data_IF_728457364881
#
_entry.id   IF_728457364881
#
_cell.length_a   1.000
_cell.length_b   1.000
_cell.length_c   1.000
_cell.angle_alpha   90.00
_cell.angle_beta   90.00
_cell.angle_gamma   90.00
#
_symmetry.space_group_name_H-M   'P 1'
#
loop_
_entity.id
_entity.type
_entity.pdbx_description
1 polymer ?
#
# COMPACT_ATOMS: atom_id res chain seq x y z
N UNK A 1 -44.26 -27.58 29.54
CA UNK A 1 -42.52 -28.40 29.47
C UNK A 1 -41.72 -26.63 29.29
N UNK A 2 -41.04 -25.94 30.13
CA UNK A 2 -40.22 -24.99 30.30
C UNK A 2 -38.70 -25.80 28.94
N UNK A 3 -38.33 -25.46 27.52
CA UNK A 3 -37.53 -25.67 27.25
C UNK A 3 -36.58 -24.55 27.45
N UNK A 4 -36.11 -24.18 28.52
CA UNK A 4 -34.76 -23.06 28.58
C UNK A 4 -33.78 -23.49 28.08
N UNK A 5 -33.83 -22.62 26.34
CA UNK A 5 -32.72 -22.40 25.50
C UNK A 5 -31.83 -22.09 25.40
N UNK A 6 -30.52 -23.03 26.29
CA UNK A 6 -29.08 -22.61 26.68
C UNK A 6 -28.41 -22.13 25.00
N UNK A 7 -28.41 -20.91 25.27
CA UNK A 7 -27.79 -20.59 24.46
C UNK A 7 -26.09 -20.60 24.62
N UNK A 8 -25.62 -21.47 24.00
CA UNK A 8 -24.34 -21.94 24.36
C UNK A 8 -23.61 -21.23 22.71
N UNK A 9 -23.78 -19.75 22.63
CA UNK A 9 -23.19 -19.07 21.80
C UNK A 9 -21.93 -19.43 21.71
N UNK A 10 -21.38 -19.89 20.95
CA UNK A 10 -20.30 -21.37 20.36
C UNK A 10 -18.78 -20.25 20.40
N UNK A 11 -18.01 -20.74 21.10
CA UNK A 11 -16.56 -20.34 20.66
C UNK A 11 -16.49 -19.77 19.05
N UNK A 12 -16.67 -20.32 17.93
CA UNK A 12 -16.63 -20.10 16.42
C UNK A 12 -17.41 -18.49 16.46
N UNK A 13 -18.63 -18.02 16.89
CA UNK A 13 -18.77 -16.70 16.89
C UNK A 13 -17.97 -15.64 17.15
N UNK A 14 -17.24 -15.94 18.42
CA UNK A 14 -16.89 -14.85 18.91
C UNK A 14 -15.29 -14.42 18.17
N UNK A 15 -15.06 -16.05 17.33
CA UNK A 15 -13.78 -15.83 16.38
C UNK A 15 -14.26 -15.19 15.12
N UNK A 16 -15.16 -15.31 14.59
CA UNK A 16 -15.65 -14.95 13.31
C UNK A 16 -15.95 -13.28 13.74
N UNK A 17 -16.88 -12.99 14.54
CA UNK A 17 -16.63 -11.41 14.96
C UNK A 17 -15.33 -10.44 14.97
N UNK A 18 -14.45 -11.66 15.81
CA UNK A 18 -13.25 -10.58 15.65
C UNK A 18 -12.38 -10.92 14.29
N UNK A 19 -12.30 -11.65 13.69
CA UNK A 19 -12.14 -11.95 12.03
C UNK A 19 -12.96 -11.03 11.59
N UNK A 20 -14.47 -10.78 11.64
CA UNK A 20 -14.95 -9.45 10.84
C UNK A 20 -14.40 -8.36 11.41
N UNK A 21 -14.13 -7.96 12.10
CA UNK A 21 -14.01 -6.75 13.12
C UNK A 21 -12.57 -5.81 12.33
N UNK A 22 -11.59 -7.37 11.87
CA UNK A 22 -10.26 -7.08 11.76
C UNK A 22 -10.12 -6.69 10.25
N UNK A 23 -11.12 -7.26 9.59
CA UNK A 23 -11.54 -6.71 8.43
C UNK A 23 -12.08 -5.57 8.02
N UNK A 24 -12.49 -4.92 9.13
CA UNK A 24 -13.35 -3.71 8.65
C UNK A 24 -12.32 -2.66 9.33
N UNK A 25 -11.50 -2.51 9.94
CA UNK A 25 -10.24 -1.80 10.90
C UNK A 25 -9.20 -1.78 9.87
N UNK A 26 -9.16 -3.17 9.20
CA UNK A 26 -8.03 -2.87 7.79
C UNK A 26 -9.30 -2.01 6.67
N UNK A 27 -8.92 -0.66 7.20
CA UNK A 27 -9.36 0.27 5.43
C UNK A 27 -8.32 -0.46 5.18
N UNK A 28 -9.01 -1.20 3.69
CA UNK A 28 -8.27 -1.53 2.55
C UNK A 28 -7.24 -0.19 2.22
N UNK A 29 -6.82 -0.17 2.59
CA UNK A 29 -5.17 0.51 1.45
C UNK A 29 -5.61 0.02 0.35
N UNK A 30 -6.67 0.04 -0.51
CA UNK A 30 -7.72 -0.31 -1.16
C UNK A 30 -6.43 -0.15 -2.31
N UNK A 31 -5.59 -0.98 -2.83
CA UNK A 31 -5.15 -0.89 -4.17
C UNK A 31 -5.23 -0.56 -5.05
N UNK A 32 -6.13 0.41 -5.40
CA UNK A 32 -6.56 1.15 -6.49
C UNK A 32 -5.59 0.37 -7.50
N UNK A 33 -5.93 -0.08 -8.62
CA UNK A 33 -5.04 -0.65 -9.41
C UNK A 33 -4.97 0.73 -10.55
N UNK A 34 -3.73 1.45 -9.79
CA UNK A 34 -3.64 2.79 -10.62
C UNK A 34 -2.50 3.00 -11.70
N UNK A 35 -2.98 2.86 -13.20
CA UNK A 35 -2.27 2.53 -14.19
C UNK A 35 -1.26 3.31 -13.67
N UNK A 36 -1.16 4.70 -13.16
CA UNK A 36 -0.54 5.64 -12.73
C UNK A 36 -0.39 5.70 -11.42
N UNK A 37 0.17 5.76 -10.53
CA UNK A 37 0.57 5.91 -9.43
C UNK A 37 0.36 7.47 -8.79
N UNK A 38 -0.05 7.78 -7.59
CA UNK A 38 -0.33 9.29 -7.41
C UNK A 38 1.22 10.00 -7.16
N UNK A 39 1.88 9.75 -6.93
CA UNK A 39 3.29 10.49 -6.83
C UNK A 39 3.57 10.60 -8.48
N UNK A 40 3.85 10.16 -9.34
CA UNK A 40 3.75 10.18 -10.70
C UNK A 40 3.09 11.36 -11.58
N UNK A 41 1.45 11.40 -10.79
CA UNK A 41 0.77 12.25 -11.55
C UNK A 41 1.76 13.92 -10.78
N UNK A 42 2.32 14.29 -9.90
CA UNK A 42 2.29 15.35 -9.66
C UNK A 42 3.96 15.87 -10.47
N UNK A 43 4.42 14.73 -11.34
CA UNK A 43 5.22 15.27 -11.97
C UNK A 43 5.14 16.79 -13.06
N UNK A 44 4.05 16.82 -13.38
CA UNK A 44 3.73 17.66 -14.09
C UNK A 44 3.46 19.45 -13.80
N UNK A 45 2.89 19.26 -12.63
CA UNK A 45 2.90 20.37 -11.24
C UNK A 45 4.34 20.63 -10.29
N UNK A 46 5.10 19.96 -9.86
CA UNK A 46 6.04 20.16 -8.89
C UNK A 46 7.42 19.32 -9.52
N UNK A 47 7.50 19.28 -10.99
CA UNK A 47 8.69 18.75 -11.69
C UNK A 47 9.51 17.64 -10.82
N UNK A 48 10.20 16.65 -11.45
CA UNK A 48 10.98 15.50 -11.44
C UNK A 48 11.54 14.89 -10.36
N UNK A 49 12.91 16.32 -10.60
CA UNK A 49 14.15 16.43 -10.02
C UNK A 49 14.06 16.84 -8.67
N UNK A 50 13.04 17.73 -8.09
CA UNK A 50 13.27 18.33 -6.79
C UNK A 50 12.26 17.60 -6.15
N UNK A 51 11.18 16.72 -6.64
CA UNK A 51 9.92 16.40 -5.86
C UNK A 51 10.08 14.93 -5.99
N UNK A 52 9.86 14.62 -7.38
CA UNK A 52 9.62 13.21 -7.55
C UNK A 52 10.62 12.06 -7.31
N UNK A 53 11.49 12.96 -7.49
CA UNK A 53 13.01 11.99 -7.25
C UNK A 53 13.46 11.45 -6.12
N UNK A 54 13.62 12.59 -4.81
CA UNK A 54 13.56 12.31 -3.92
C UNK A 54 12.12 11.46 -3.03
N UNK A 55 11.18 11.19 -3.64
CA UNK A 55 10.05 10.57 -3.27
C UNK A 55 10.10 9.17 -3.58
N UNK A 56 10.78 9.01 -4.86
CA UNK A 56 10.97 7.69 -5.75
C UNK A 56 12.11 7.16 -4.91
N UNK A 57 13.37 8.07 -4.32
CA UNK A 57 14.56 7.36 -3.52
C UNK A 57 13.73 6.62 -2.43
N UNK A 58 12.80 7.10 -1.14
CA UNK A 58 12.11 6.04 -0.38
C UNK A 58 12.22 4.50 -0.65
N UNK A 59 11.87 4.07 -1.61
CA UNK A 59 11.29 2.95 -2.04
C UNK A 59 11.55 2.34 -3.59
N UNK A 60 12.63 1.28 -3.59
CA UNK A 60 13.61 0.83 -4.85
C UNK A 60 12.58 0.22 -5.52
N UNK A 61 11.67 -0.38 -5.55
CA UNK A 61 10.51 -1.02 -6.40
C UNK A 61 9.98 0.48 -7.04
N UNK A 62 9.13 1.38 -6.35
CA UNK A 62 8.91 2.23 -6.98
C UNK A 62 9.89 2.74 -8.07
N UNK A 63 11.17 3.10 -7.52
CA UNK A 63 12.16 4.11 -7.89
C UNK A 63 12.31 3.38 -9.90
N UNK A 64 13.03 1.86 -9.40
CA UNK A 64 12.87 0.94 -10.41
C UNK A 64 11.79 0.97 -11.27
N UNK A 65 10.72 0.84 -10.77
CA UNK A 65 9.65 1.08 -11.91
C UNK A 65 9.32 2.06 -12.50
N UNK A 66 9.86 3.33 -12.18
CA UNK A 66 9.94 4.76 -12.23
C UNK A 66 10.69 4.74 -13.79
N UNK A 67 12.00 4.55 -13.20
CA UNK A 67 13.70 5.22 -13.61
C UNK A 67 13.82 3.37 -14.66
N UNK A 68 13.01 2.49 -14.86
CA UNK A 68 13.61 1.33 -15.23
C UNK A 68 14.93 0.55 -15.22
N UNK A 69 15.68 1.17 -13.66
CA UNK A 69 16.64 1.10 -13.13
C UNK A 69 17.25 0.91 -11.56
N UNK A 70 17.78 0.52 -10.86
CA UNK A 70 18.16 0.17 -9.60
C UNK A 70 18.98 2.05 -9.61
N UNK A 71 18.61 2.19 -8.23
CA UNK A 71 19.35 3.83 -7.62
C UNK A 71 20.89 3.80 -7.91
N UNK A 72 21.56 2.30 -7.45
CA UNK A 72 22.92 2.38 -8.19
C UNK A 72 23.53 2.51 -9.30
N UNK A 73 22.62 2.20 -10.24
CA UNK A 73 22.66 2.29 -11.42
C UNK A 73 22.15 3.55 -12.43
N UNK A 74 21.49 4.45 -11.58
CA UNK A 74 21.06 5.71 -11.52
C UNK A 74 21.90 6.85 -11.55
N UNK A 75 22.83 6.28 -10.53
CA UNK A 75 23.55 7.30 -9.49
C UNK A 75 24.91 6.96 -10.16
N UNK A 76 25.50 5.81 -10.22
CA UNK A 76 26.31 6.02 -11.81
C UNK A 76 26.18 6.36 -12.78
N UNK A 77 25.00 6.64 -13.72
CA UNK A 77 25.00 7.62 -15.02
C UNK A 77 25.11 9.22 -14.98
N UNK A 78 24.27 9.25 -13.66
CA UNK A 78 24.54 10.68 -13.22
C UNK A 78 25.78 11.35 -12.61
N UNK A 79 26.58 10.42 -12.19
CA UNK A 79 28.36 11.09 -11.94
C UNK A 79 28.76 11.11 -13.69
N UNK A 80 28.39 10.71 -14.56
CA UNK A 80 28.96 10.61 -15.76
C UNK A 80 28.98 11.63 -16.30
N UNK A 81 27.67 12.70 -16.16
CA UNK A 81 27.60 14.28 -16.90
C UNK A 81 27.33 15.03 -15.91
#
# INVERSE_FOLDING_TARGET
MECASSTSSSDWEEEIETVAAQMVLQEDVKSSRTWVHTINKNREKLGEFHHLVPELRQCSKRFHMYFRMSKEEFDYLHELI
#
